data_IF_688547081105
#
_entry.id   IF_688547081105
#
_cell.length_a   1.000
_cell.length_b   1.000
_cell.length_c   1.000
_cell.angle_alpha   90.00
_cell.angle_beta   90.00
_cell.angle_gamma   90.00
#
_symmetry.space_group_name_H-M   'P 1'
#
loop_
_entity.id
_entity.type
_entity.pdbx_description
1 polymer ?
#
# COMPACT_ATOMS: atom_id res chain seq x y z
N UNK A 1 -9.78 7.28 36.75
CA UNK A 1 -9.48 6.01 35.61
C UNK A 1 -9.28 6.84 34.39
N UNK A 2 -9.23 8.27 34.06
CA UNK A 2 -8.70 9.22 32.97
C UNK A 2 -7.13 8.52 33.12
N UNK A 3 -6.33 9.08 34.18
CA UNK A 3 -4.76 9.19 33.36
C UNK A 3 -4.59 7.57 34.13
N UNK A 4 -5.19 6.55 34.63
CA UNK A 4 -4.89 5.60 34.35
C UNK A 4 -4.58 5.07 33.12
N UNK A 5 -5.83 5.09 32.03
CA UNK A 5 -6.12 4.97 30.84
C UNK A 5 -4.99 5.30 30.18
N UNK A 6 -4.33 6.69 30.37
CA UNK A 6 -3.35 7.67 29.35
C UNK A 6 -2.06 7.32 29.74
N UNK A 7 -1.96 6.19 31.07
CA UNK A 7 -0.60 5.54 31.26
C UNK A 7 -0.17 4.20 30.67
N UNK A 8 -1.77 3.71 30.86
CA UNK A 8 -1.75 2.24 29.68
C UNK A 8 -1.69 2.38 28.31
N UNK A 9 -2.23 3.42 27.87
CA UNK A 9 -1.97 3.82 26.44
C UNK A 9 -0.32 4.07 26.20
N UNK A 10 -0.22 4.89 26.67
CA UNK A 10 1.57 5.04 26.83
C UNK A 10 2.34 4.00 26.84
N UNK A 11 2.32 2.94 27.67
CA UNK A 11 3.22 1.99 27.85
C UNK A 11 2.38 0.85 26.27
N UNK A 12 1.58 0.93 25.90
CA UNK A 12 1.15 0.09 24.69
C UNK A 12 1.94 0.39 23.71
N UNK A 13 1.71 2.06 23.28
CA UNK A 13 2.61 2.43 22.10
C UNK A 13 4.16 2.81 22.22
N UNK A 14 4.41 2.50 23.45
CA UNK A 14 6.08 2.14 23.93
C UNK A 14 5.93 0.68 23.82
N UNK A 15 6.06 -0.22 24.09
CA UNK A 15 6.00 -1.43 23.88
C UNK A 15 5.96 -1.90 22.34
N UNK A 16 4.59 -1.72 21.29
CA UNK A 16 4.79 -1.31 19.89
C UNK A 16 5.93 -1.04 19.40
N UNK A 17 6.13 0.12 20.04
CA UNK A 17 7.08 0.86 18.86
C UNK A 17 9.04 0.57 19.55
N UNK A 18 8.97 0.15 20.79
CA UNK A 18 10.57 -0.31 21.12
C UNK A 18 11.24 -0.89 20.42
N UNK A 19 10.57 -2.07 19.32
CA UNK A 19 11.65 -2.80 18.81
C UNK A 19 12.20 -2.34 17.53
N UNK A 20 11.22 -0.91 17.23
CA UNK A 20 12.08 0.05 16.19
C UNK A 20 12.97 1.11 16.52
N UNK A 21 12.59 1.38 18.21
CA UNK A 21 13.46 2.56 18.76
C UNK A 21 14.91 1.83 18.32
N UNK A 22 14.86 0.60 18.82
CA UNK A 22 16.03 -0.42 19.37
C UNK A 22 16.55 -0.35 18.16
N UNK A 23 16.73 -0.44 17.13
CA UNK A 23 16.73 -0.59 15.51
C UNK A 23 17.64 0.99 15.31
N UNK A 24 16.35 1.63 15.51
CA UNK A 24 17.47 3.19 15.11
C UNK A 24 18.37 3.19 16.04
N UNK A 25 18.03 3.03 17.54
CA UNK A 25 19.49 3.50 17.97
C UNK A 25 20.73 2.59 17.80
N UNK A 26 20.42 0.96 17.08
CA UNK A 26 21.42 0.53 16.85
C UNK A 26 22.12 0.93 15.77
N UNK A 27 21.17 1.27 14.63
CA UNK A 27 22.09 2.17 13.73
C UNK A 27 22.57 3.26 13.39
N UNK A 28 23.19 3.79 14.50
CA UNK A 28 23.95 4.67 14.82
C UNK A 28 25.13 4.18 16.22
N UNK A 29 25.12 2.64 16.06
CA UNK A 29 25.90 2.17 16.94
C UNK A 29 27.31 1.55 15.96
N UNK A 30 28.62 2.02 16.65
CA UNK A 30 29.70 1.32 15.71
C UNK A 30 30.05 0.14 15.45
N UNK A 31 29.42 -0.87 16.62
CA UNK A 31 29.65 -2.30 16.69
C UNK A 31 28.87 -2.85 15.65
N UNK A 32 29.00 -4.15 15.75
CA UNK A 32 28.14 -4.94 14.62
C UNK A 32 26.77 -5.97 15.41
N UNK A 33 26.81 -5.62 17.30
CA UNK A 33 25.99 -6.50 17.65
C UNK A 33 25.05 -5.57 18.49
N UNK A 34 23.72 -5.68 18.43
CA UNK A 34 22.63 -4.71 18.68
C UNK A 34 22.75 -4.53 20.39
N UNK A 35 23.07 -5.81 20.92
CA UNK A 35 23.39 -5.58 22.68
C UNK A 35 24.11 -4.92 23.38
N UNK A 36 25.35 -4.64 22.53
CA UNK A 36 26.33 -3.94 22.88
C UNK A 36 26.63 -2.44 22.38
N UNK A 37 26.51 -1.63 23.29
CA UNK A 37 26.74 -0.02 22.58
C UNK A 37 28.45 0.59 22.90
N UNK A 38 29.42 0.31 21.15
CA UNK A 38 30.65 0.61 21.33
C UNK A 38 30.71 2.22 20.94
N UNK A 39 29.65 2.89 20.27
CA UNK A 39 29.99 4.40 20.70
C UNK A 39 29.10 4.98 19.38
N UNK A 40 29.00 5.93 19.24
CA UNK A 40 27.84 6.62 18.39
C UNK A 40 28.61 6.51 16.67
N UNK A 41 28.25 6.42 15.58
CA UNK A 41 28.58 6.43 14.57
C UNK A 41 27.37 7.21 13.36
N UNK A 42 27.65 7.74 12.06
CA UNK A 42 26.99 7.88 11.00
C UNK A 42 27.14 7.43 10.07
N UNK A 43 28.66 6.08 10.35
CA UNK A 43 29.37 5.50 9.06
C UNK A 43 28.59 4.49 8.70
N UNK A 44 27.65 3.66 9.03
CA UNK A 44 26.64 2.86 8.59
C UNK A 44 25.76 3.79 7.57
N UNK A 45 25.18 4.54 7.91
CA UNK A 45 24.23 5.92 6.70
C UNK A 45 25.46 6.20 5.42
N UNK A 46 26.43 6.25 6.12
CA UNK A 46 27.75 6.56 4.61
C UNK A 46 27.91 5.15 4.24
N UNK A 47 27.86 4.33 4.26
CA UNK A 47 28.00 2.84 4.06
C UNK A 47 26.78 2.67 3.23
N UNK A 48 25.85 2.70 3.46
CA UNK A 48 24.20 2.15 2.92
C UNK A 48 24.70 2.95 1.74
N UNK A 49 24.37 4.68 2.02
CA UNK A 49 24.52 5.68 0.79
C UNK A 49 25.82 5.03 -0.39
N UNK A 50 26.71 4.19 -0.04
CA UNK A 50 27.79 3.98 -0.97
C UNK A 50 27.06 2.69 -1.68
N UNK A 51 26.79 1.63 -0.96
CA UNK A 51 25.84 0.65 -1.20
C UNK A 51 25.16 0.60 -2.91
N UNK A 52 26.45 0.13 -3.48
CA UNK A 52 25.53 -0.25 -5.73
C UNK A 52 24.85 -1.23 -5.51
N UNK A 53 24.40 -1.85 -4.65
CA UNK A 53 23.42 -3.18 -4.36
C UNK A 53 22.15 -2.67 -3.92
N UNK A 54 22.01 -1.76 -2.21
CA UNK A 54 20.41 -1.78 -1.98
C UNK A 54 20.29 -0.66 -2.15
N UNK A 55 20.44 0.62 -3.10
CA UNK A 55 20.23 1.52 -3.98
C UNK A 55 18.87 1.14 -5.03
N UNK A 56 19.67 0.08 -5.56
CA UNK A 56 18.77 -0.24 -6.81
C UNK A 56 17.58 -0.95 -6.16
N UNK A 57 18.35 -2.14 -5.55
CA UNK A 57 16.50 -2.61 -4.65
C UNK A 57 15.31 -1.49 -4.54
N UNK A 58 15.90 -0.57 -3.67
CA UNK A 58 15.15 0.43 -2.94
C UNK A 58 14.47 0.69 -4.15
N UNK A 59 15.63 1.37 -5.22
CA UNK A 59 14.60 1.88 -6.94
C UNK A 59 13.41 1.25 -6.69
N UNK A 60 13.85 -0.48 -7.21
CA UNK A 60 13.07 -1.42 -7.76
C UNK A 60 11.58 -1.56 -6.99
N UNK A 61 11.85 -1.13 -5.53
CA UNK A 61 10.70 -1.73 -4.92
C UNK A 61 9.65 0.04 -5.03
N UNK A 62 10.12 0.98 -5.33
CA UNK A 62 9.30 2.40 -5.31
C UNK A 62 8.90 2.35 -7.41
N UNK A 63 9.58 1.88 -7.75
CA UNK A 63 9.17 1.66 -8.96
C UNK A 63 7.92 0.89 -9.49
N UNK A 64 7.90 -0.40 -8.35
CA UNK A 64 6.87 -1.78 -8.71
C UNK A 64 5.83 -0.84 -7.84
N UNK A 65 5.64 -0.23 -6.95
CA UNK A 65 4.94 -0.03 -5.81
C UNK A 65 4.29 1.19 -6.48
N UNK A 66 4.58 2.22 -7.10
CA UNK A 66 4.11 3.62 -7.42
C UNK A 66 3.85 2.73 -9.01
N UNK A 67 3.37 2.11 -9.89
CA UNK A 67 3.17 1.66 -11.37
C UNK A 67 1.99 0.94 -10.83
N UNK A 68 2.17 -0.22 -9.62
CA UNK A 68 1.39 -0.83 -9.30
C UNK A 68 -0.24 -0.05 -8.95
N UNK A 69 0.38 0.59 -7.76
CA UNK A 69 -0.46 1.90 -7.22
C UNK A 69 -1.58 2.59 -8.11
N UNK A 70 -1.00 3.25 -9.38
CA UNK A 70 -1.53 4.46 -10.43
C UNK A 70 -2.19 2.85 -11.11
N UNK A 71 -1.68 1.94 -11.62
CA UNK A 71 -2.65 1.14 -12.14
C UNK A 71 -3.88 0.41 -11.50
N UNK A 72 -3.62 0.02 -10.56
CA UNK A 72 -4.84 -0.56 -9.49
C UNK A 72 -5.54 0.49 -9.24
N UNK A 73 -5.29 1.70 -9.03
CA UNK A 73 -5.88 3.21 -8.70
C UNK A 73 -6.85 3.03 -9.82
N UNK A 74 -6.25 2.90 -11.16
CA UNK A 74 -7.49 3.23 -12.17
C UNK A 74 -8.25 2.20 -12.26
N UNK A 75 -7.96 0.90 -12.28
CA UNK A 75 -8.52 -0.69 -12.72
C UNK A 75 -9.81 -0.45 -11.55
N UNK A 76 -9.32 -0.31 -10.30
CA UNK A 76 -9.84 -0.50 -8.99
C UNK A 76 -10.89 0.86 -9.17
N UNK A 77 -10.62 1.78 -9.65
CA UNK A 77 -11.94 3.04 -9.61
C UNK A 77 -12.83 2.58 -10.85
N UNK A 78 -12.80 2.14 -11.62
CA UNK A 78 -13.38 1.37 -13.04
C UNK A 78 -14.06 0.37 -12.59
N UNK A 79 -13.61 -0.87 -12.09
CA UNK A 79 -14.39 -1.66 -11.30
C UNK A 79 -15.42 -0.91 -10.14
N UNK A 80 -15.35 0.20 -9.56
CA UNK A 80 -15.91 0.27 -8.32
C UNK A 80 -17.08 1.24 -8.65
N UNK A 81 -16.81 1.57 -10.12
CA UNK A 81 -17.67 2.35 -10.66
C UNK A 81 -18.65 1.52 -11.66
N UNK A 82 -18.43 0.11 -11.86
CA UNK A 82 -18.83 -0.46 -12.41
C UNK A 82 -19.98 -1.37 -11.69
N UNK A 83 -19.15 -1.70 -10.62
CA UNK A 83 -20.23 -2.22 -9.32
C UNK A 83 -21.44 -1.27 -8.41
N UNK A 84 -21.05 -0.13 -8.51
CA UNK A 84 -22.05 1.13 -8.29
C UNK A 84 -23.56 1.27 -8.89
N UNK A 85 -22.77 0.66 -10.09
CA UNK A 85 -24.02 0.91 -11.43
C UNK A 85 -25.06 -0.41 -11.37
N UNK A 86 -24.75 -1.57 -10.58
CA UNK A 86 -24.91 -2.74 -10.75
C UNK A 86 -26.30 -3.04 -9.88
N UNK A 87 -27.44 -3.22 -10.29
CA UNK A 87 -28.10 -3.83 -9.10
C UNK A 87 -27.92 -4.69 -8.06
N UNK A 88 -28.29 -4.46 -6.94
CA UNK A 88 -28.31 -5.26 -5.80
C UNK A 88 -27.94 -6.65 -5.68
N UNK A 89 -28.47 -7.50 -6.08
CA UNK A 89 -27.51 -9.07 -6.15
C UNK A 89 -26.64 -9.16 -6.95
N UNK A 90 -26.34 -8.73 -8.39
CA UNK A 90 -24.95 -8.79 -8.71
C UNK A 90 -23.91 -7.87 -7.71
N UNK A 91 -24.37 -6.78 -7.91
CA UNK A 91 -23.43 -5.92 -6.66
C UNK A 91 -23.29 -6.50 -5.54
N UNK A 92 -23.64 -7.57 -4.44
CA UNK A 92 -23.37 -8.17 -3.54
C UNK A 92 -22.47 -9.04 -4.01
N UNK A 93 -22.86 -9.75 -4.75
CA UNK A 93 -21.67 -11.09 -5.36
C UNK A 93 -20.36 -10.39 -5.31
N UNK A 94 -20.27 -9.38 -6.34
CA UNK A 94 -18.89 -8.66 -6.78
C UNK A 94 -18.60 -8.31 -5.80
N UNK A 95 -18.95 -7.95 -4.35
CA UNK A 95 -18.27 -7.17 -3.20
C UNK A 95 -17.73 -8.06 -2.57
N UNK A 96 -18.32 -9.18 -2.66
CA UNK A 96 -18.01 -10.68 -1.70
C UNK A 96 -16.85 -11.07 -2.28
N UNK A 97 -16.47 -11.42 -3.83
CA UNK A 97 -15.53 -11.69 -4.58
C UNK A 97 -14.37 -10.76 -4.44
N UNK A 98 -14.76 -9.39 -4.03
CA UNK A 98 -13.85 -8.52 -3.99
C UNK A 98 -13.24 -8.82 -2.82
N UNK A 99 -13.83 -8.85 -2.17
CA UNK A 99 -13.27 -9.36 -0.06
C UNK A 99 -12.41 -10.82 0.02
N UNK A 100 -12.65 -11.90 -0.84
CA UNK A 100 -11.89 -12.43 -0.72
C UNK A 100 -11.01 -12.82 -0.99
N UNK A 101 -9.83 -11.99 -1.91
CA UNK A 101 -8.75 -11.99 -1.79
C UNK A 101 -7.59 -11.45 -0.43
N UNK A 102 -8.48 -10.31 0.13
CA UNK A 102 -8.23 -10.11 1.11
C UNK A 102 -8.45 -10.63 2.80
N UNK A 103 -9.02 -12.01 2.66
CA UNK A 103 -9.13 -12.95 3.67
C UNK A 103 -8.20 -13.78 3.12
N UNK A 104 -7.90 -14.38 2.13
CA UNK A 104 -6.84 -15.14 1.85
C UNK A 104 -5.81 -15.27 2.19
N UNK A 105 -4.90 -16.13 3.19
CA UNK A 105 -3.20 -15.52 3.50
C UNK A 105 -2.85 -15.67 1.75
N UNK A 106 -1.89 -14.49 2.12
CA UNK A 106 -0.94 -13.90 1.23
C UNK A 106 -0.48 -15.05 0.24
N UNK A 107 0.69 -15.99 1.14
CA UNK A 107 0.99 -16.85 0.52
C UNK A 107 0.31 -18.29 -0.33
N UNK A 108 -1.16 -18.17 0.15
CA UNK A 108 -1.65 -18.60 -0.95
C UNK A 108 -1.58 -18.36 -2.23
N UNK A 109 -2.01 -16.91 -2.07
CA UNK A 109 -2.06 -15.80 -3.07
C UNK A 109 -0.70 -16.32 -3.75
N UNK A 110 0.20 -15.95 -3.23
CA UNK A 110 1.67 -15.65 -3.92
C UNK A 110 2.23 -17.32 -4.75
N UNK A 111 1.88 -18.13 -3.93
CA UNK A 111 2.11 -19.66 -4.59
C UNK A 111 0.86 -19.92 -6.16
N UNK A 112 -0.23 -19.31 -5.74
CA UNK A 112 -1.18 -19.61 -6.83
C UNK A 112 -0.92 -19.31 -8.16
N UNK A 113 -0.76 -17.92 -7.91
CA UNK A 113 0.26 -16.66 -8.64
C UNK A 113 1.37 -17.29 -9.34
N UNK A 114 2.40 -17.41 -8.50
CA UNK A 114 3.62 -17.99 -8.89
C UNK A 114 3.27 -19.60 -10.21
N UNK A 115 2.49 -20.58 -9.60
CA UNK A 115 1.76 -21.47 -10.37
C UNK A 115 1.15 -21.31 -11.81
N UNK A 116 0.45 -20.09 -11.65
CA UNK A 116 -0.26 -19.85 -12.81
C UNK A 116 0.51 -18.78 -13.72
N UNK A 117 1.93 -18.18 -13.20
CA UNK A 117 2.69 -17.88 -13.95
C UNK A 117 3.56 -18.69 -14.74
N UNK A 118 4.04 -19.64 -14.04
CA UNK A 118 4.82 -21.09 -14.55
C UNK A 118 4.32 -21.74 -15.72
N UNK A 119 2.52 -21.61 -15.52
CA UNK A 119 1.61 -22.58 -16.41
C UNK A 119 1.72 -21.93 -17.39
N UNK A 120 1.39 -20.73 -17.68
CA UNK A 120 1.53 -19.52 -18.40
C UNK A 120 2.30 -19.26 -19.31
N UNK A 121 4.18 -19.76 -18.62
CA UNK A 121 5.08 -19.48 -19.39
C UNK A 121 5.75 -21.06 -20.10
N UNK A 122 4.87 -21.59 -19.66
CA UNK A 122 5.08 -23.62 -19.94
C UNK A 122 4.28 -23.38 -21.70
N UNK A 123 2.86 -22.73 -21.31
CA UNK A 123 2.14 -22.31 -22.64
C UNK A 123 2.40 -21.76 -23.98
N UNK A 124 3.54 -20.73 -23.28
CA UNK A 124 4.57 -19.47 -24.13
C UNK A 124 5.52 -19.69 -24.48
N UNK A 125 6.09 -21.03 -24.32
CA UNK A 125 6.92 -21.75 -24.19
C UNK A 125 8.17 -20.81 -24.18
N UNK A 126 7.81 -20.28 -22.91
CA UNK A 126 9.26 -19.17 -22.70
C UNK A 126 10.07 -19.98 -21.35
N UNK A 127 10.79 -19.97 -21.17
CA UNK A 127 11.81 -20.30 -19.90
C UNK A 127 11.86 -19.40 -18.84
N UNK A 128 11.84 -17.72 -19.21
CA UNK A 128 12.25 -17.19 -17.87
C UNK A 128 11.01 -16.28 -18.17
N UNK A 129 9.79 -16.45 -17.13
CA UNK A 129 8.71 -15.68 -16.98
C UNK A 129 8.61 -15.01 -16.15
N UNK A 130 9.10 -14.79 -15.24
CA UNK A 130 9.45 -14.65 -13.62
C UNK A 130 9.95 -13.24 -13.52
N UNK A 131 9.25 -12.03 -13.33
CA UNK A 131 10.46 -10.90 -13.24
C UNK A 131 9.96 -9.51 -13.08
N UNK A 132 9.83 -8.39 -13.86
CA UNK A 132 8.95 -7.43 -14.07
C UNK A 132 7.34 -7.64 -13.60
N UNK A 133 7.30 -8.17 -15.15
CA UNK A 133 5.59 -8.14 -15.45
C UNK A 133 4.77 -9.31 -14.43
N UNK A 134 5.39 -9.99 -13.92
CA UNK A 134 4.85 -10.88 -13.10
C UNK A 134 4.62 -10.41 -11.81
N UNK A 135 5.97 -9.96 -11.31
CA UNK A 135 5.35 -9.04 -10.31
C UNK A 135 4.50 -7.74 -9.92
N UNK A 136 4.57 -6.75 -11.19
CA UNK A 136 3.35 -5.90 -11.39
C UNK A 136 2.02 -6.49 -10.99
N UNK A 137 1.88 -7.71 -12.04
CA UNK A 137 0.70 -8.32 -12.42
C UNK A 137 -0.18 -8.41 -10.73
N UNK A 138 0.72 -9.45 -10.20
CA UNK A 138 0.35 -10.08 -8.64
C UNK A 138 0.31 -8.68 -7.97
N UNK A 139 1.06 -7.44 -7.72
CA UNK A 139 0.76 -5.99 -7.51
C UNK A 139 -0.55 -5.91 -7.73
N UNK A 140 -0.92 -5.52 -9.13
CA UNK A 140 -2.29 -4.79 -9.45
C UNK A 140 -3.04 -5.47 -9.01
N UNK A 141 -3.13 -6.80 -9.03
CA UNK A 141 -4.19 -8.19 -8.68
C UNK A 141 -4.42 -7.81 -7.26
N UNK A 142 -3.48 -7.81 -6.05
CA UNK A 142 -3.77 -7.44 -4.78
C UNK A 142 -3.93 -6.42 -4.18
N UNK A 143 -3.66 -5.61 -4.82
CA UNK A 143 -3.88 -4.01 -4.91
C UNK A 143 -5.50 -3.55 -5.05
N UNK A 144 -5.84 -4.47 -6.14
CA UNK A 144 -7.26 -3.55 -6.78
C UNK A 144 -8.32 -3.77 -5.42
N UNK A 145 -8.76 -4.63 -4.35
CA UNK A 145 -9.36 -4.98 -3.84
C UNK A 145 -9.30 -3.81 -2.55
N UNK A 146 -8.26 -3.54 -2.23
CA UNK A 146 -8.40 -2.18 -1.32
C UNK A 146 -8.44 -0.92 -2.02
N UNK A 147 -8.20 -0.69 -3.30
CA UNK A 147 -9.21 0.30 -4.06
C UNK A 147 -10.44 0.57 -3.80
N UNK A 148 -11.01 -0.52 -4.66
CA UNK A 148 -12.63 -1.00 -4.79
C UNK A 148 -12.87 -0.35 -3.38
N UNK A 149 -13.05 -0.72 -2.41
CA UNK A 149 -13.21 -0.58 -0.83
C UNK A 149 -12.81 0.54 -0.45
N UNK A 150 -11.99 1.31 -0.98
CA UNK A 150 -11.60 2.71 -0.38
C UNK A 150 -12.39 4.32 -1.09
N UNK A 151 -12.47 3.10 -2.45
CA UNK A 151 -14.13 4.30 -3.39
C UNK A 151 -15.04 3.85 -3.37
N UNK A 152 -16.00 2.71 -2.97
CA UNK A 152 -17.26 2.38 -2.36
C UNK A 152 -17.97 3.36 -1.42
N UNK A 153 -17.42 3.28 -0.61
CA UNK A 153 -18.31 4.30 0.32
C UNK A 153 -18.59 5.33 -0.24
N UNK A 154 -17.48 6.33 -0.85
CA UNK A 154 -17.83 7.61 -1.24
C UNK A 154 -19.43 7.78 -2.37
N UNK A 155 -19.47 6.74 -2.98
CA UNK A 155 -20.54 6.43 -3.65
C UNK A 155 -21.79 6.10 -3.09
N UNK A 156 -21.57 5.98 -1.67
CA UNK A 156 -22.36 5.86 -0.87
C UNK A 156 -22.63 6.96 -0.07
N UNK A 157 -22.02 7.66 0.10
CA UNK A 157 -22.05 9.47 0.57
C UNK A 157 -22.60 10.68 -0.27
N UNK A 158 -22.00 9.89 -1.39
CA UNK A 158 -22.73 11.21 -3.00
C UNK A 158 -24.39 11.09 -2.12
N UNK A 159 -24.45 12.55 -2.69
CA UNK A 159 -25.95 12.57 -2.84
C UNK A 159 -26.43 12.31 -4.00
N UNK A 160 -27.73 11.01 -4.49
CA UNK A 160 -27.67 10.62 -5.22
C UNK A 160 -28.34 11.77 -6.33
N UNK A 161 -29.12 12.78 -6.45
CA UNK A 161 -29.33 13.51 -7.67
C UNK A 161 -28.44 14.21 -7.80
N UNK A 162 -26.98 14.40 -7.39
CA UNK A 162 -26.01 15.42 -7.79
C UNK A 162 -25.83 15.07 -9.51
N UNK A 163 -26.03 13.95 -9.72
CA UNK A 163 -25.43 13.50 -11.16
C UNK A 163 -26.83 13.74 -11.99
N UNK A 164 -28.25 13.71 -11.68
CA UNK A 164 -29.11 14.02 -12.37
C UNK A 164 -28.93 15.77 -12.31
N UNK A 165 -28.86 16.56 -11.50
CA UNK A 165 -28.59 17.70 -11.67
C UNK A 165 -27.63 18.13 -12.83
N UNK A 166 -26.47 17.17 -12.77
CA UNK A 166 -25.84 17.83 -13.64
C UNK A 166 -26.12 17.25 -15.43
N UNK A 167 -27.11 16.49 -15.49
CA UNK A 167 -27.77 15.97 -16.56
C UNK A 167 -28.56 17.55 -17.28
N UNK A 168 -29.71 17.84 -16.54
CA UNK A 168 -30.45 18.89 -15.95
C UNK A 168 -29.90 20.20 -16.64
N UNK A 169 -28.83 20.51 -15.95
CA UNK A 169 -27.21 21.74 -16.60
C UNK A 169 -27.18 20.89 -17.89
N UNK A 170 -27.52 20.15 -18.67
CA UNK A 170 -26.82 20.02 -20.11
C UNK A 170 -25.87 19.96 -20.01
N UNK A 171 -25.08 18.78 -18.88
CA UNK A 171 -23.82 18.08 -19.40
C UNK A 171 -24.52 16.47 -19.85
N UNK A 172 -23.78 16.10 -20.76
CA UNK A 172 -24.13 15.36 -21.05
C UNK A 172 -23.28 13.77 -20.20
N UNK A 173 -23.89 12.37 -19.94
CA UNK A 173 -23.49 11.65 -19.06
C UNK A 173 -21.40 11.18 -18.65
N UNK A 174 -20.86 11.33 -19.67
CA UNK A 174 -19.58 11.34 -19.82
C UNK A 174 -18.98 12.41 -18.69
N UNK A 175 -19.52 13.75 -19.46
CA UNK A 175 -19.64 15.34 -18.80
C UNK A 175 -20.01 15.43 -17.09
N UNK A 176 -21.04 14.38 -16.61
CA UNK A 176 -21.38 14.96 -15.84
C UNK A 176 -20.85 13.29 -14.91
N UNK A 177 -20.45 12.07 -14.89
CA UNK A 177 -18.98 11.53 -14.34
C UNK A 177 -18.20 12.71 -14.46
N UNK A 178 -17.22 13.25 -15.28
CA UNK A 178 -15.85 13.67 -14.66
C UNK A 178 -15.77 14.72 -14.25
N UNK A 179 -17.11 15.49 -14.47
CA UNK A 179 -17.01 16.77 -13.70
C UNK A 179 -17.65 16.71 -12.49
N UNK A 180 -18.37 15.57 -11.86
CA UNK A 180 -19.17 15.48 -10.43
C UNK A 180 -19.03 14.83 -9.75
N UNK A 181 -19.12 13.86 -10.44
CA UNK A 181 -18.95 12.11 -9.98
C UNK A 181 -17.42 12.12 -9.29
N UNK A 182 -16.80 12.25 -9.97
CA UNK A 182 -14.94 11.86 -9.97
C UNK A 182 -14.73 12.93 -8.52
N UNK A 183 -15.12 14.05 -8.54
CA UNK A 183 -14.82 15.07 -7.83
C UNK A 183 -14.98 14.65 -6.41
N UNK A 184 -16.37 13.99 -6.42
CA UNK A 184 -16.94 13.40 -5.31
C UNK A 184 -16.34 12.11 -4.63
N UNK A 185 -15.96 11.68 -5.77
CA UNK A 185 -15.40 9.99 -5.27
C UNK A 185 -13.80 10.36 -5.05
N UNK A 186 -13.33 11.72 -5.23
CA UNK A 186 -11.98 11.69 -5.38
C UNK A 186 -11.05 11.00 -3.72
N UNK A 187 -11.68 11.72 -3.00
CA UNK A 187 -10.99 11.89 -1.49
C UNK A 187 -11.11 10.01 -1.22
N UNK A 188 -11.68 9.29 -1.74
CA UNK A 188 -11.54 7.51 -1.87
C UNK A 188 -10.54 6.98 -2.76
N UNK A 189 -10.39 7.78 -4.10
CA UNK A 189 -9.36 7.30 -4.84
C UNK A 189 -8.15 7.96 -4.62
N UNK A 190 -7.96 8.73 -3.86
CA UNK A 190 -6.48 9.64 -3.03
C UNK A 190 -6.19 8.27 -2.07
N UNK A 191 -6.88 7.97 -1.18
CA UNK A 191 -6.98 6.95 0.18
C UNK A 191 -6.85 5.79 -0.55
N UNK A 192 -7.52 4.92 -1.85
CA UNK A 192 -7.26 3.64 -2.28
C UNK A 192 -5.68 3.79 -3.31
N UNK A 193 -5.46 5.06 -4.01
CA UNK A 193 -4.32 4.68 -4.16
C UNK A 193 -3.01 5.12 -3.45
N UNK A 194 -2.99 5.74 -2.27
CA UNK A 194 -2.26 5.59 -0.94
C UNK A 194 -2.55 3.67 -0.26
N UNK A 195 -3.23 3.36 -0.25
CA UNK A 195 -3.50 1.79 0.12
C UNK A 195 -2.32 1.09 -0.69
N UNK A 196 -2.84 1.12 -1.68
CA UNK A 196 -1.89 0.23 -2.85
C UNK A 196 -0.48 0.54 -2.70
N UNK A 197 -0.21 1.75 -2.94
CA UNK A 197 1.36 2.36 -2.85
C UNK A 197 1.70 1.28 -1.59
N UNK A 198 1.16 1.88 -0.27
CA UNK A 198 1.82 0.94 1.23
C UNK A 198 1.81 -0.25 0.59
N UNK A 199 0.70 -1.15 0.70
CA UNK A 199 0.85 -2.22 0.11
C UNK A 199 1.48 -2.88 -0.33
N UNK A 200 1.79 -2.35 -1.64
CA UNK A 200 3.04 -3.06 -2.90
C UNK A 200 4.08 -2.45 -2.28
N UNK A 201 4.79 -1.07 -1.60
CA UNK A 201 5.45 -0.90 -1.28
C UNK A 201 6.51 -2.25 -0.24
N UNK A 202 5.56 -2.43 0.92
CA UNK A 202 6.23 -3.72 1.54
C UNK A 202 5.89 -4.93 1.74
N UNK A 203 5.10 -5.20 0.78
CA UNK A 203 5.27 -6.93 0.39
C UNK A 203 6.34 -7.51 -0.15
N UNK A 204 6.25 -8.32 1.13
CA UNK A 204 7.59 -9.32 0.62
C UNK A 204 6.88 -11.02 0.38
N UNK A 205 5.74 -10.99 0.91
CA UNK A 205 5.05 -12.53 0.91
C UNK A 205 4.94 -12.60 -0.59
N UNK A 206 4.04 -12.52 -1.36
CA UNK A 206 3.47 -12.23 -2.67
C UNK A 206 4.66 -12.00 -4.18
N UNK A 207 5.20 -11.12 -3.63
CA UNK A 207 6.78 -10.60 -4.15
C UNK A 207 8.03 -12.08 -4.36
N UNK A 208 7.97 -12.84 -3.23
CA UNK A 208 8.98 -13.48 -3.11
C UNK A 208 8.72 -14.81 -4.26
N UNK A 209 7.57 -15.35 -4.13
CA UNK A 209 6.84 -16.53 -4.95
C UNK A 209 7.05 -15.74 -6.25
N UNK A 210 6.86 -14.79 -6.92
CA UNK A 210 6.85 -14.43 -8.34
C UNK A 210 7.74 -13.12 -8.55
N UNK A 211 9.20 -13.26 -8.28
CA UNK A 211 9.86 -12.23 -8.45
C UNK A 211 10.40 -13.26 -9.37
N UNK A 212 11.43 -12.53 -10.12
CA UNK A 212 12.36 -13.29 -11.23
C UNK A 212 13.98 -12.43 -10.82
N UNK A 213 14.89 -13.31 -11.35
CA UNK A 213 16.27 -12.82 -11.37
C UNK A 213 16.56 -11.39 -11.65
N UNK A 214 16.18 -11.11 -12.31
CA UNK A 214 16.39 -9.66 -13.35
C UNK A 214 16.02 -8.56 -12.41
N UNK A 215 14.84 -8.86 -11.76
CA UNK A 215 13.93 -7.97 -11.02
C UNK A 215 13.41 -8.22 -9.51
N UNK A 216 14.62 -7.26 -8.35
CA UNK A 216 14.11 -8.13 -6.84
C UNK A 216 13.45 -6.78 -6.25
N UNK A 217 12.87 -6.91 -5.69
CA UNK A 217 12.57 -5.88 -4.38
C UNK A 217 13.26 -6.13 -3.04
N UNK A 218 13.39 -4.70 -2.70
CA UNK A 218 14.07 -4.62 -1.29
C UNK A 218 13.61 -5.64 -0.35
N UNK A 219 12.18 -5.53 -0.15
CA UNK A 219 12.10 -6.46 0.98
C UNK A 219 12.32 -8.20 0.76
N UNK A 220 12.25 -8.68 -0.62
CA UNK A 220 12.61 -10.19 -0.64
C UNK A 220 14.19 -10.25 -0.49
N UNK A 221 14.79 -8.98 -1.10
CA UNK A 221 16.36 -9.20 -0.12
C UNK A 221 16.52 -9.08 0.91
N UNK A 222 15.63 -7.85 1.93
CA UNK A 222 15.87 -8.05 3.45
C UNK A 222 15.89 -9.44 3.89
N UNK A 223 14.27 -10.34 3.42
CA UNK A 223 14.58 -11.59 4.22
C UNK A 223 16.05 -12.86 3.76
N UNK A 224 16.60 -12.14 2.66
CA UNK A 224 17.48 -12.95 2.16
C UNK A 224 18.88 -13.18 3.25
N UNK A 225 19.07 -11.55 3.77
CA UNK A 225 19.93 -11.21 4.30
C UNK A 225 19.43 -11.76 6.03
N UNK A 226 18.50 -11.67 6.64
CA UNK A 226 18.21 -12.22 7.49
C UNK A 226 18.69 -13.86 7.65
N UNK A 227 18.91 -14.71 6.42
CA UNK A 227 19.58 -15.69 6.97
C UNK A 227 21.01 -15.74 6.79
N UNK A 228 21.45 -14.95 6.90
CA UNK A 228 23.31 -14.62 7.42
C UNK A 228 22.99 -13.11 8.49
N UNK A 229 24.13 -13.63 9.24
CA UNK A 229 24.72 -12.43 10.28
C UNK A 229 24.50 -11.12 9.65
N UNK A 230 23.17 -10.39 10.09
CA UNK A 230 22.63 -9.20 9.62
C UNK A 230 23.81 -7.96 10.24
N UNK A 231 24.29 -7.22 8.77
CA UNK A 231 25.12 -6.21 8.66
C UNK A 231 24.56 -4.90 9.29
N UNK A 232 25.57 -3.82 10.46
CA UNK A 232 25.20 -2.87 10.62
C UNK A 232 24.67 -2.23 9.61
N UNK A 233 24.73 -2.05 8.32
CA UNK A 233 24.41 -1.11 7.72
C UNK A 233 23.07 -1.51 7.27
N UNK A 234 22.39 -2.52 7.68
CA UNK A 234 20.80 -2.74 7.21
C UNK A 234 20.12 -2.53 8.63
N UNK A 235 20.46 -2.20 9.54
CA UNK A 235 19.48 -0.77 10.71
C UNK A 235 19.53 0.32 10.37
N UNK A 236 20.66 0.72 9.97
CA UNK A 236 20.44 2.01 8.85
C UNK A 236 19.15 2.05 7.95
N UNK A 237 19.29 1.04 7.05
CA UNK A 237 17.85 0.93 6.10
C UNK A 237 16.85 0.84 6.97
N UNK A 238 16.48 -0.29 7.84
CA UNK A 238 15.04 -0.48 8.06
C UNK A 238 15.22 1.35 9.31
N UNK A 239 15.91 1.55 9.42
CA UNK A 239 15.53 2.96 10.30
C UNK A 239 15.16 3.92 9.00
N UNK A 240 15.42 4.26 8.07
CA UNK A 240 15.25 5.13 6.64
C UNK A 240 13.88 4.84 6.60
N UNK A 241 13.42 3.38 6.18
CA UNK A 241 12.68 3.04 5.85
C UNK A 241 11.17 3.21 6.58
N UNK A 242 11.60 2.92 8.32
CA UNK A 242 10.64 3.14 8.81
C UNK A 242 10.63 4.98 8.93
N UNK A 243 11.04 5.58 8.92
CA UNK A 243 11.36 7.13 8.64
C UNK A 243 10.03 7.53 7.59
N UNK A 244 10.55 7.03 6.35
CA UNK A 244 10.16 7.11 4.81
C UNK A 244 8.39 7.00 5.09
N UNK A 245 8.35 5.92 5.17
CA UNK A 245 6.85 5.14 5.97
C UNK A 245 6.30 6.07 6.62
N UNK A 246 7.06 6.13 8.28
CA UNK A 246 5.85 6.96 9.21
C UNK A 246 5.74 8.68 8.64
N UNK A 247 6.57 9.14 7.48
CA UNK A 247 6.20 10.50 6.85
C UNK A 247 5.35 10.58 6.04
N UNK A 248 5.06 9.15 5.26
CA UNK A 248 3.90 9.04 4.24
C UNK A 248 3.11 8.97 4.69
N UNK A 249 2.51 7.85 6.04
CA UNK A 249 1.76 8.13 6.95
C UNK A 249 1.06 9.04 7.15
N UNK A 250 2.13 9.71 7.95
CA UNK A 250 2.03 11.33 8.98
C UNK A 250 1.18 12.23 7.29
N UNK A 251 1.82 12.24 6.37
CA UNK A 251 1.55 13.73 5.18
C UNK A 251 -0.27 12.88 4.79
N UNK A 252 -0.03 11.35 4.72
CA UNK A 252 -1.63 11.02 4.46
C UNK A 252 -2.84 11.40 5.14
N UNK A 253 -2.61 11.15 6.27
CA UNK A 253 -3.58 11.56 7.37
C UNK A 253 -3.67 13.10 7.77
N UNK A 254 -2.45 13.76 7.09
CA UNK A 254 -2.55 15.46 7.14
C UNK A 254 -3.46 15.89 6.32
N UNK A 255 -3.61 15.03 5.11
CA UNK A 255 -4.51 15.57 4.07
C UNK A 255 -5.59 14.79 3.87
N UNK A 256 -6.14 13.94 4.51
CA UNK A 256 -7.17 13.30 5.03
C UNK A 256 -8.14 14.19 6.06
N UNK A 257 -7.04 14.63 7.25
CA UNK A 257 -7.75 15.58 7.92
C UNK A 257 -8.30 16.85 7.20
N UNK A 258 -7.69 17.56 6.16
CA UNK A 258 -7.99 18.74 5.71
C UNK A 258 -9.19 18.70 4.88
N UNK A 259 -9.45 17.26 4.17
CA UNK A 259 -10.46 17.36 3.55
C UNK A 259 -11.79 16.73 3.94
N UNK A 260 -12.06 16.40 5.52
CA UNK A 260 -12.90 16.03 6.18
C UNK A 260 -13.16 17.75 6.72
N UNK A 261 -12.37 18.78 7.20
CA UNK A 261 -12.41 19.57 7.92
C UNK A 261 -13.46 20.72 6.29
N UNK A 262 -13.01 20.16 5.25
CA UNK A 262 -13.89 21.38 4.45
C UNK A 262 -15.64 21.13 4.01
N UNK A 263 -15.92 20.02 4.72
CA UNK A 263 -17.21 19.55 4.52
C UNK A 263 -17.94 20.30 5.78
N UNK A 264 -18.74 21.48 5.37
CA UNK A 264 -19.49 22.22 6.52
C UNK A 264 -20.50 20.92 7.27
N UNK A 265 -20.58 20.91 8.26
CA UNK A 265 -21.83 19.94 9.01
C UNK A 265 -22.74 20.56 8.74
N UNK A 266 -23.86 20.52 7.52
CA UNK A 266 -25.03 21.06 7.00
C UNK A 266 -26.09 19.62 6.56
N UNK A 267 -26.17 18.99 8.40
CA UNK A 267 -27.10 17.97 8.07
C UNK A 267 -27.24 17.43 9.52
N UNK A 268 -27.77 18.90 10.09
CA UNK A 268 -28.61 18.84 11.87
C UNK A 268 -29.68 19.81 11.28
N UNK A 269 -30.89 19.60 11.08
CA UNK A 269 -32.11 20.40 11.09
C UNK A 269 -32.75 19.97 9.93
N UNK A 270 -33.39 18.97 9.64
CA UNK A 270 -34.50 18.61 9.26
C UNK A 270 -35.35 17.19 10.15
N UNK A 271 -36.16 17.49 11.24
CA UNK A 271 -37.11 16.40 11.53
C UNK A 271 -38.36 17.43 11.21
#
# INVERSE_FOLDING_TARGET
MKKFCKVFTVLIFLFLYLPMIVLGVASFNTGTDVATWDGFTLGQYRALFQDHTLLPLLGNSFLIAIVAAVISTVLGTMAAVGIHSMRRRPKALAMTLTNIPMTNPDIVTGVSLALLFAFVGTVLKKNHVMGFSTLLIAHITFDMPYVILSVMPKFTQMDPDLQEAALDLGCNPVQAFFKVVIHEILPGIISGALMAFTMSLDDFVISYFVYGPSFVTLPVEIYNYTKKPLQPKIYALFTLLFLVILILMVLMNFLQLRDSTHRPENRKESV
#
